data_IF_151579119567
#
_entry.id   IF_151579119567
#
_cell.length_a   1.000
_cell.length_b   1.000
_cell.length_c   1.000
_cell.angle_alpha   90.00
_cell.angle_beta   90.00
_cell.angle_gamma   90.00
#
_symmetry.space_group_name_H-M   'P 1'
#
loop_
_entity.id
_entity.type
_entity.pdbx_description
1 polymer ?
#
# COMPACT_ATOMS: atom_id res chain seq x y z
N UNK A 1 -66.16 20.54 57.57
CA UNK A 1 -66.28 19.81 56.34
C UNK A 1 -67.12 19.46 55.47
N UNK A 2 -67.94 20.20 54.94
CA UNK A 2 -68.71 19.88 53.10
C UNK A 2 -68.35 18.60 52.92
N UNK A 3 -69.23 17.43 53.03
CA UNK A 3 -69.15 16.25 52.33
C UNK A 3 -69.65 16.63 50.99
N UNK A 4 -68.77 16.80 49.83
CA UNK A 4 -69.51 16.35 48.83
C UNK A 4 -70.61 15.51 48.28
N UNK A 5 -71.98 15.86 47.60
CA UNK A 5 -72.71 15.21 46.99
C UNK A 5 -72.53 14.35 46.01
N UNK A 6 -72.85 13.28 46.19
CA UNK A 6 -73.40 12.11 44.91
C UNK A 6 -72.89 12.46 43.54
N UNK A 7 -73.22 13.38 42.98
CA UNK A 7 -73.53 14.25 41.72
C UNK A 7 -72.48 14.71 41.70
N UNK A 8 -71.96 16.09 43.14
CA UNK A 8 -70.50 16.09 42.78
C UNK A 8 -69.00 15.07 42.26
N UNK A 9 -69.44 14.24 43.43
CA UNK A 9 -68.63 13.26 43.11
C UNK A 9 -68.33 12.34 41.76
N UNK A 10 -70.07 11.74 41.01
CA UNK A 10 -70.26 11.54 39.37
C UNK A 10 -69.07 12.50 38.73
N UNK A 11 -69.81 14.02 38.68
CA UNK A 11 -68.73 14.91 37.81
C UNK A 11 -67.51 15.01 37.65
N UNK A 12 -66.75 14.90 39.11
CA UNK A 12 -65.39 14.78 39.33
C UNK A 12 -64.67 13.80 38.52
N UNK A 13 -65.09 12.56 38.87
CA UNK A 13 -65.06 11.16 38.11
C UNK A 13 -65.26 11.43 36.58
N UNK A 14 -66.56 11.73 36.37
CA UNK A 14 -66.90 11.84 34.28
C UNK A 14 -65.12 12.85 33.91
N UNK A 15 -65.19 14.11 34.91
CA UNK A 15 -64.06 14.81 34.48
C UNK A 15 -62.29 13.98 34.26
N UNK A 16 -62.45 12.73 35.40
CA UNK A 16 -61.07 12.34 35.33
C UNK A 16 -61.14 11.28 34.23
N UNK A 17 -62.08 10.49 34.26
CA UNK A 17 -62.40 9.82 33.02
C UNK A 17 -62.24 10.78 31.61
N UNK A 18 -62.93 11.26 31.18
CA UNK A 18 -61.91 12.69 29.89
C UNK A 18 -60.64 12.77 29.64
N UNK A 19 -60.12 13.40 31.16
CA UNK A 19 -58.77 13.64 31.12
C UNK A 19 -57.72 12.26 31.09
N UNK A 20 -57.98 10.91 31.31
CA UNK A 20 -57.69 9.88 31.48
C UNK A 20 -57.26 9.14 29.92
N UNK A 21 -58.94 9.63 28.67
CA UNK A 21 -59.43 9.66 27.60
C UNK A 21 -58.08 10.35 26.77
N UNK A 22 -58.02 11.70 26.73
CA UNK A 22 -57.20 12.40 26.55
C UNK A 22 -55.46 12.09 26.11
N UNK A 23 -55.32 11.65 27.67
CA UNK A 23 -53.93 11.12 27.71
C UNK A 23 -53.46 9.90 26.96
N UNK A 24 -54.56 8.75 27.03
CA UNK A 24 -54.32 7.64 26.60
C UNK A 24 -54.19 8.19 25.01
N UNK A 25 -54.92 8.62 24.51
CA UNK A 25 -55.07 9.02 23.04
C UNK A 25 -53.38 9.90 22.50
N UNK A 26 -52.99 10.84 23.39
CA UNK A 26 -51.76 11.21 23.13
C UNK A 26 -50.57 10.45 23.49
N UNK A 27 -50.52 8.99 24.61
CA UNK A 27 -49.88 8.54 24.61
C UNK A 27 -49.53 6.86 23.35
N UNK A 28 -50.89 6.52 22.81
CA UNK A 28 -51.08 5.99 21.60
C UNK A 28 -50.64 6.89 20.65
N UNK A 29 -50.28 8.01 20.65
CA UNK A 29 -50.03 8.58 19.07
C UNK A 29 -48.26 8.96 19.35
N UNK A 30 -48.01 9.00 20.83
CA UNK A 30 -46.69 9.23 20.70
C UNK A 30 -45.75 7.93 20.58
N UNK A 31 -46.23 6.97 21.12
CA UNK A 31 -45.72 5.44 21.12
C UNK A 31 -45.99 5.16 19.21
N UNK A 32 -46.64 4.92 19.11
CA UNK A 32 -47.27 5.26 16.68
C UNK A 32 -46.15 5.49 16.62
N UNK A 33 -45.65 7.01 16.81
CA UNK A 33 -44.32 8.21 16.31
C UNK A 33 -43.16 7.40 16.90
N UNK A 34 -42.87 7.45 17.48
CA UNK A 34 -41.60 6.16 18.10
C UNK A 34 -41.63 4.85 17.57
N UNK A 35 -42.41 4.30 17.20
CA UNK A 35 -42.14 2.75 16.59
C UNK A 35 -41.76 3.23 15.04
N UNK A 36 -42.44 4.23 14.70
CA UNK A 36 -41.97 4.19 13.27
C UNK A 36 -40.89 5.39 13.30
N UNK A 37 -40.16 6.11 14.01
CA UNK A 37 -38.64 6.45 14.36
C UNK A 37 -38.01 5.42 14.60
N UNK A 38 -37.62 4.44 15.74
CA UNK A 38 -37.12 3.39 15.80
C UNK A 38 -37.12 2.39 14.07
N UNK A 39 -37.89 2.13 13.49
CA UNK A 39 -38.10 1.44 12.26
C UNK A 39 -37.08 1.84 11.28
N UNK A 40 -36.93 3.45 11.29
CA UNK A 40 -36.13 4.28 10.44
C UNK A 40 -34.61 4.14 10.83
N UNK A 41 -34.27 4.03 12.42
CA UNK A 41 -33.00 4.02 12.67
C UNK A 41 -32.61 2.77 12.57
N UNK A 42 -33.36 1.49 12.54
CA UNK A 42 -33.02 0.37 12.37
C UNK A 42 -32.88 0.05 10.66
N UNK A 43 -33.24 0.36 10.02
CA UNK A 43 -33.17 0.63 8.42
C UNK A 43 -32.08 1.62 8.23
N UNK A 44 -31.38 1.90 8.69
CA UNK A 44 -30.18 3.14 9.15
C UNK A 44 -29.11 2.35 9.23
N UNK A 45 -29.23 1.99 10.60
CA UNK A 45 -28.69 1.37 11.23
C UNK A 45 -27.84 0.27 10.37
N UNK A 46 -28.75 -0.41 9.11
CA UNK A 46 -28.56 -1.83 8.69
C UNK A 46 -27.83 -1.84 7.06
N UNK A 47 -28.18 0.25 7.03
CA UNK A 47 -27.58 0.62 5.63
C UNK A 47 -26.22 0.88 6.01
N UNK A 48 -25.74 1.42 6.98
CA UNK A 48 -24.62 1.60 7.58
C UNK A 48 -23.26 0.30 7.66
N UNK A 49 -24.32 -0.34 8.21
CA UNK A 49 -23.52 -2.06 8.52
C UNK A 49 -22.95 -2.69 6.82
N UNK A 50 -24.01 -2.93 6.47
CA UNK A 50 -23.61 -2.90 4.73
C UNK A 50 -22.38 -2.23 4.33
N UNK A 51 -22.42 -0.41 4.31
CA UNK A 51 -21.66 0.33 3.94
C UNK A 51 -19.94 -0.04 4.89
N UNK A 52 -20.10 -0.59 5.88
CA UNK A 52 -18.73 -0.64 6.91
C UNK A 52 -18.03 -2.03 6.37
N UNK A 53 -19.18 -2.84 5.73
CA UNK A 53 -18.29 -3.80 5.37
C UNK A 53 -17.86 -4.21 4.48
N UNK A 54 -18.72 -3.24 3.25
CA UNK A 54 -18.07 -3.30 1.91
C UNK A 54 -16.83 -1.79 2.21
N UNK A 55 -16.69 -0.52 2.82
CA UNK A 55 -15.33 -0.02 3.05
C UNK A 55 -14.39 -1.05 3.45
N UNK A 56 -14.82 -1.95 5.15
CA UNK A 56 -13.87 -2.97 5.30
C UNK A 56 -12.48 -3.75 4.01
N UNK A 57 -13.75 -4.70 2.98
CA UNK A 57 -13.32 -5.56 2.38
C UNK A 57 -12.63 -4.80 0.90
N UNK A 58 -12.96 -3.12 0.76
CA UNK A 58 -12.08 -2.29 -0.26
C UNK A 58 -10.77 -1.76 0.46
N UNK A 59 -10.40 -1.84 1.91
CA UNK A 59 -9.15 -1.85 2.60
C UNK A 59 -8.96 -2.76 2.47
N UNK A 60 -8.75 -3.72 2.78
CA UNK A 60 -8.32 -5.27 2.93
C UNK A 60 -7.49 -5.45 1.11
N UNK A 61 -8.21 -5.53 0.45
CA UNK A 61 -7.75 -5.69 -0.69
C UNK A 61 -6.43 -4.09 -1.20
N UNK A 62 -6.86 -3.32 -0.87
CA UNK A 62 -5.96 -2.39 -1.03
C UNK A 62 -4.74 -2.27 -0.37
N UNK A 63 -5.10 -2.69 0.57
CA UNK A 63 -3.10 -2.93 1.47
C UNK A 63 -2.91 -4.27 1.01
N UNK A 64 -3.31 -5.14 0.48
CA UNK A 64 -3.11 -6.30 -0.64
C UNK A 64 -2.27 -5.88 -1.70
N UNK A 65 -3.15 -5.04 -2.32
CA UNK A 65 -2.26 -4.23 -3.27
C UNK A 65 -1.02 -3.64 -2.86
N UNK A 66 -1.01 -2.66 -1.59
CA UNK A 66 0.17 -2.35 -1.27
C UNK A 66 1.32 -2.95 -1.42
N UNK A 67 1.01 -4.03 -0.47
CA UNK A 67 1.67 -5.18 0.11
C UNK A 67 2.38 -5.41 -1.54
N UNK A 68 1.93 -5.82 -2.27
CA UNK A 68 2.15 -6.25 -3.74
C UNK A 68 3.10 -5.46 -4.25
N UNK A 69 2.65 -4.53 -4.58
CA UNK A 69 3.50 -3.03 -5.02
C UNK A 69 5.03 -3.15 -3.91
N UNK A 70 5.21 -3.00 -2.51
CA UNK A 70 6.42 -2.84 -1.77
C UNK A 70 6.97 -3.99 -2.22
N UNK A 71 6.78 -5.23 -2.32
CA UNK A 71 7.46 -6.57 -3.20
C UNK A 71 8.35 -6.41 -4.33
N UNK A 72 7.06 -5.45 -5.43
CA UNK A 72 7.85 -5.24 -6.66
C UNK A 72 8.78 -4.08 -6.67
N UNK A 73 9.08 -3.09 -5.83
CA UNK A 73 10.01 -1.98 -5.46
C UNK A 73 11.42 -2.65 -4.69
N UNK A 74 11.01 -3.80 -4.08
CA UNK A 74 12.01 -4.07 -3.61
C UNK A 74 12.87 -4.98 -4.43
N UNK A 75 12.05 -6.03 -5.09
CA UNK A 75 12.71 -6.44 -6.29
C UNK A 75 13.33 -6.04 -7.42
N UNK A 76 12.96 -4.75 -7.48
CA UNK A 76 13.48 -3.72 -8.73
C UNK A 76 14.84 -2.71 -7.97
N UNK A 77 14.70 -2.44 -6.79
CA UNK A 77 15.74 -1.89 -6.12
C UNK A 77 16.86 -3.29 -5.78
N UNK A 78 16.76 -4.33 -5.49
CA UNK A 78 17.72 -5.56 -6.05
C UNK A 78 18.07 -5.89 -7.47
N UNK A 79 17.58 -5.72 -8.12
CA UNK A 79 18.24 -5.63 -9.46
C UNK A 79 19.11 -4.86 -9.86
N UNK A 80 18.53 -3.56 -10.07
CA UNK A 80 19.57 -2.32 -10.38
C UNK A 80 20.50 -2.47 -9.74
N UNK A 81 20.56 -2.81 -7.67
CA UNK A 81 21.65 -2.72 -7.46
C UNK A 81 22.44 -4.36 -7.64
N UNK A 82 22.34 -4.89 -8.49
CA UNK A 82 23.07 -6.26 -8.95
C UNK A 82 23.83 -5.35 -10.34
N UNK A 83 22.54 -5.25 -10.71
CA UNK A 83 23.33 -4.38 -12.36
C UNK A 83 24.54 -3.40 -12.24
N UNK A 84 24.52 -2.43 -11.11
CA UNK A 84 24.85 -1.22 -10.79
C UNK A 84 26.54 -2.08 -9.90
N UNK A 85 26.84 -3.24 -9.52
CA UNK A 85 27.54 -4.47 -9.08
C UNK A 85 28.07 -5.14 -10.52
N UNK A 86 27.64 -4.83 -11.60
CA UNK A 86 28.20 -5.81 -12.52
C UNK A 86 28.63 -4.73 -13.67
N UNK A 87 27.91 -3.47 -13.73
CA UNK A 87 28.70 -2.13 -14.03
C UNK A 87 29.85 -1.82 -13.73
N UNK A 88 29.66 -1.76 -12.67
CA UNK A 88 31.08 -1.46 -11.43
C UNK A 88 32.54 -1.94 -11.74
N UNK A 89 32.46 -3.36 -12.02
CA UNK A 89 33.64 -4.30 -12.30
C UNK A 89 34.21 -4.24 -13.61
N UNK A 90 35.85 -3.26 -13.71
CA UNK A 90 36.47 -3.34 -14.82
C UNK A 90 36.38 -4.53 -15.90
N UNK A 91 36.45 -4.81 -16.69
CA UNK A 91 36.62 -6.04 -17.32
C UNK A 91 37.97 -6.30 -17.58
N UNK A 92 38.22 -7.66 -16.55
CA UNK A 92 39.58 -8.13 -16.39
C UNK A 92 39.80 -8.85 -17.47
N UNK A 93 40.92 -9.69 -18.04
CA UNK A 93 41.76 -10.03 -19.13
C UNK A 93 43.13 -10.84 -18.24
N UNK A 94 42.99 -12.14 -18.25
CA UNK A 94 44.06 -12.88 -18.09
C UNK A 94 45.73 -13.02 -18.79
N UNK A 95 46.92 -13.09 -18.67
CA UNK A 95 47.94 -13.10 -19.19
C UNK A 95 48.78 -13.94 -18.37
N UNK A 96 49.34 -15.30 -18.26
CA UNK A 96 49.92 -16.16 -17.88
C UNK A 96 49.16 -16.34 -16.24
N UNK A 97 49.69 -15.78 -15.59
CA UNK A 97 49.43 -15.99 -13.87
C UNK A 97 49.11 -14.66 -13.30
N UNK A 98 49.07 -13.60 -14.33
CA UNK A 98 48.65 -11.98 -14.11
C UNK A 98 47.46 -11.63 -14.60
N UNK A 99 46.32 -11.32 -14.29
CA UNK A 99 45.26 -11.00 -14.35
C UNK A 99 45.24 -8.83 -14.71
N UNK A 100 44.73 -8.26 -15.77
CA UNK A 100 44.35 -6.81 -16.18
C UNK A 100 43.29 -6.23 -16.07
N UNK A 101 42.88 -5.29 -15.63
CA UNK A 101 41.37 -4.56 -15.96
C UNK A 101 42.19 -3.80 -17.39
N UNK A 102 41.40 -3.45 -18.08
CA UNK A 102 41.03 -2.75 -19.07
C UNK A 102 40.35 -1.16 -18.96
N UNK A 103 40.82 0.36 -18.23
CA UNK A 103 40.01 1.22 -17.72
C UNK A 103 39.49 1.45 -19.08
N UNK A 104 39.76 1.52 -20.21
CA UNK A 104 38.52 2.12 -21.14
C UNK A 104 39.09 1.62 -22.58
N UNK A 105 38.38 1.13 -23.74
CA UNK A 105 38.55 1.24 -24.93
C UNK A 105 39.24 2.35 -25.29
N UNK A 106 40.57 2.14 -26.25
CA UNK A 106 41.63 3.13 -26.69
C UNK A 106 42.11 2.11 -28.30
N UNK A 107 42.32 3.00 -29.33
CA UNK A 107 43.43 3.19 -30.46
C UNK A 107 44.86 2.65 -29.86
N UNK A 108 45.04 1.60 -31.33
CA UNK A 108 46.55 1.53 -30.58
C UNK A 108 46.98 1.00 -31.63
N UNK A 109 48.04 1.44 -32.53
CA UNK A 109 48.73 1.05 -33.88
C UNK A 109 47.84 1.08 -34.92
N UNK A 110 47.09 1.59 -34.85
CA UNK A 110 45.43 1.96 -35.78
C UNK A 110 44.60 0.38 -35.68
N UNK A 111 44.58 -0.15 -34.48
CA UNK A 111 43.25 -0.81 -34.29
C UNK A 111 42.62 -0.14 -32.59
N UNK A 112 41.54 -0.34 -32.53
CA UNK A 112 40.45 -0.48 -31.73
C UNK A 112 40.81 -1.60 -30.79
N UNK A 113 40.87 -1.55 -29.67
CA UNK A 113 41.63 -2.35 -28.45
C UNK A 113 40.14 -2.46 -27.45
N UNK A 114 39.32 -3.71 -27.71
CA UNK A 114 38.53 -3.53 -26.54
C UNK A 114 38.71 -4.94 -25.58
N UNK A 115 37.94 -5.23 -24.46
CA UNK A 115 38.28 -6.59 -24.52
C UNK A 115 37.98 -8.03 -24.84
N UNK A 116 36.98 -7.98 -25.79
CA UNK A 116 36.48 -8.89 -27.01
C UNK A 116 37.95 -8.89 -27.68
N UNK A 117 38.71 -8.01 -28.31
CA UNK A 117 39.89 -8.56 -28.78
C UNK A 117 40.91 -8.81 -28.30
N UNK A 118 41.17 -8.20 -26.85
CA UNK A 118 42.20 -8.86 -26.02
C UNK A 118 42.18 -10.18 -25.38
N UNK A 119 40.51 -10.19 -25.37
CA UNK A 119 40.46 -11.82 -25.43
C UNK A 119 40.69 -12.95 -26.20
N UNK A 120 40.53 -12.54 -27.77
CA UNK A 120 40.92 -13.08 -28.57
C UNK A 120 42.04 -13.00 -29.31
N UNK A 121 43.01 -11.98 -29.04
CA UNK A 121 44.61 -11.94 -28.95
C UNK A 121 45.24 -11.76 -28.03
N UNK A 122 45.92 -13.13 -27.36
CA UNK A 122 46.63 -12.85 -26.94
C UNK A 122 48.06 -12.54 -27.33
N UNK A 123 48.74 -12.34 -28.01
CA UNK A 123 50.06 -11.90 -28.17
C UNK A 123 49.67 -10.37 -28.41
N UNK A 124 48.24 -9.19 -29.16
CA UNK A 124 48.37 -8.13 -28.72
C UNK A 124 48.62 -7.54 -27.20
N UNK A 125 48.07 -8.62 -26.34
CA UNK A 125 47.60 -8.60 -24.37
C UNK A 125 49.32 -8.18 -24.33
N UNK A 126 50.31 -9.29 -24.40
CA UNK A 126 51.27 -9.57 -24.46
C UNK A 126 52.26 -8.42 -24.89
N UNK A 127 51.64 -7.46 -25.84
CA UNK A 127 52.49 -6.50 -26.13
C UNK A 127 52.28 -5.55 -25.63
N UNK A 128 50.73 -5.43 -25.45
CA UNK A 128 50.29 -3.78 -24.71
C UNK A 128 51.04 -4.06 -23.13
N UNK A 129 51.35 -5.38 -22.53
CA UNK A 129 52.15 -5.29 -21.36
C UNK A 129 53.18 -4.65 -21.43
N UNK A 130 54.04 -5.37 -22.36
CA UNK A 130 55.70 -5.40 -22.83
C UNK A 130 55.64 -3.45 -23.36
N UNK A 131 54.95 -2.90 -23.91
CA UNK A 131 54.64 -1.47 -23.89
C UNK A 131 54.32 -0.26 -22.91
N UNK A 132 53.66 -1.30 -21.94
CA UNK A 132 53.47 -0.91 -20.82
C UNK A 132 52.37 0.59 -20.94
N UNK A 133 51.01 0.37 -21.57
CA UNK A 133 50.14 1.29 -22.22
C UNK A 133 49.55 1.19 -20.74
N UNK A 134 48.65 2.33 -20.32
CA UNK A 134 48.23 3.32 -19.22
C UNK A 134 46.83 2.75 -19.23
N UNK A 135 46.21 2.44 -20.24
CA UNK A 135 45.06 1.87 -19.87
C UNK A 135 44.51 0.56 -19.82
N UNK A 136 45.99 -0.14 -19.56
CA UNK A 136 46.00 -1.68 -19.33
C UNK A 136 46.18 -1.42 -17.55
N UNK A 137 46.01 -2.01 -16.52
CA UNK A 137 45.94 -1.87 -15.39
C UNK A 137 46.20 -3.30 -14.95
N UNK A 138 47.26 -3.61 -14.24
CA UNK A 138 47.86 -5.24 -13.66
C UNK A 138 47.12 -5.24 -12.44
N UNK A 139 46.08 -6.54 -12.20
CA UNK A 139 45.07 -6.78 -10.63
C UNK A 139 46.31 -7.33 -10.05
N UNK A 140 46.60 -6.48 -8.60
CA UNK A 140 47.31 -7.51 -7.70
C UNK A 140 46.22 -7.41 -6.98
N UNK A 141 46.66 -8.99 -6.77
CA UNK A 141 45.19 -9.93 -6.11
C UNK A 141 46.31 -10.28 -4.67
#
# INVERSE_FOLDING_TARGET
MAELTAEQKLEAALKDIEGLKTERTTYKTERDQARQDLAKVVVDLETAKKTLIQQTNQLAAKDSELQSAARIVTELKQTLASQQADSDALPTISHGKDSYELLTEFSWKGQVVTVATLRDDAKLVAELIREGVATLRKVVK
#
